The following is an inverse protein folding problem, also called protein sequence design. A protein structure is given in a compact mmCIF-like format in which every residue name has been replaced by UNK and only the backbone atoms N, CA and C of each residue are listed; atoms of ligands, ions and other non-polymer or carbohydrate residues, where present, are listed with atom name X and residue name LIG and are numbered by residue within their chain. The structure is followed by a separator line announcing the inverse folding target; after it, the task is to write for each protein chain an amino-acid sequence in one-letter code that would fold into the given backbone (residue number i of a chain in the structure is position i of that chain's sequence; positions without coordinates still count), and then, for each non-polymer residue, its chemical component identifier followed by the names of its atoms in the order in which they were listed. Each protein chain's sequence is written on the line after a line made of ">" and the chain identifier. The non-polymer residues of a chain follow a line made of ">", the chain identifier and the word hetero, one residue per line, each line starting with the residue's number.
data_IF_249574543820
#
_entry.id   IF_249574543820
#
_cell.length_a   1.000
_cell.length_b   1.000
_cell.length_c   1.000
_cell.angle_alpha   90.00
_cell.angle_beta   90.00
_cell.angle_gamma   90.00
#
_symmetry.space_group_name_H-M   'P 1'
#
loop_
_entity.id
_entity.type
_entity.pdbx_description
1 polymer ?
#
# COMPACT_ATOMS: atom_id res chain seq x y z
N UNK A 1 -22.91 6.77 24.08
CA UNK A 1 -22.34 7.84 23.54
C UNK A 1 -21.89 7.97 21.78
N UNK A 2 -23.45 7.74 21.25
CA UNK A 2 -23.05 8.10 19.68
C UNK A 2 -21.76 9.19 19.27
N UNK A 3 -20.18 7.69 18.20
CA UNK A 3 -19.68 9.01 17.72
C UNK A 3 -20.22 9.48 16.80
N UNK A 4 -20.44 10.47 16.52
CA UNK A 4 -20.89 11.85 15.48
C UNK A 4 -19.72 11.67 14.45
N UNK A 5 -19.45 10.54 13.61
CA UNK A 5 -18.21 10.12 12.19
C UNK A 5 -18.61 11.36 11.16
N UNK A 6 -18.49 12.53 11.07
CA UNK A 6 -18.93 13.72 10.37
C UNK A 6 -18.58 13.28 8.96
N UNK A 7 -19.45 13.96 8.41
CA UNK A 7 -19.91 14.10 7.12
C UNK A 7 -18.75 14.38 6.32
N UNK A 8 -17.81 13.74 5.91
CA UNK A 8 -16.72 14.45 4.89
C UNK A 8 -16.70 13.58 3.92
N UNK A 9 -17.81 13.17 3.13
CA UNK A 9 -18.25 12.76 1.84
C UNK A 9 -17.80 14.09 0.69
N UNK A 10 -17.76 15.11 1.21
CA UNK A 10 -17.43 16.44 0.02
C UNK A 10 -15.95 16.28 -0.41
N UNK A 11 -15.92 16.49 -1.77
CA UNK A 11 -14.60 16.92 -2.40
C UNK A 11 -13.68 17.51 -1.79
N UNK A 12 -14.13 18.38 -1.13
CA UNK A 12 -13.39 19.56 -1.13
C UNK A 12 -12.38 18.86 0.21
N UNK A 13 -12.98 18.24 1.37
CA UNK A 13 -12.34 17.54 2.25
C UNK A 13 -11.74 16.39 2.11
N UNK A 14 -11.90 16.05 0.99
CA UNK A 14 -11.13 14.71 0.64
C UNK A 14 -9.63 15.27 0.29
N UNK A 15 -9.84 16.41 -0.45
CA UNK A 15 -8.50 16.94 -0.91
C UNK A 15 -7.67 17.56 0.34
N UNK A 16 -8.46 18.53 1.21
CA UNK A 16 -7.31 18.38 2.47
C UNK A 16 -7.30 17.32 3.36
N UNK A 17 -7.60 16.85 3.19
CA UNK A 17 -7.14 15.46 4.53
C UNK A 17 -6.31 15.04 3.33
N UNK A 18 -6.04 14.56 2.33
CA UNK A 18 -5.08 14.38 1.49
C UNK A 18 -3.64 15.33 1.54
N UNK A 19 -3.94 16.59 1.61
CA UNK A 19 -2.92 17.24 1.86
C UNK A 19 -2.22 17.70 2.72
N UNK A 20 -3.38 17.37 4.02
CA UNK A 20 -2.70 17.28 5.45
C UNK A 20 -1.82 15.99 5.64
N UNK A 21 -2.13 14.87 4.96
CA UNK A 21 -1.12 13.72 4.68
C UNK A 21 -0.11 13.83 3.93
N UNK A 22 0.17 14.46 2.82
CA UNK A 22 1.48 14.54 2.08
C UNK A 22 2.13 15.66 3.01
N UNK A 23 1.12 17.01 4.10
CA UNK A 23 2.30 17.28 5.31
C UNK A 23 2.57 16.80 6.33
N UNK A 24 2.26 15.75 6.63
CA UNK A 24 2.33 15.15 8.07
C UNK A 24 3.73 14.07 7.02
N UNK A 25 4.07 13.92 5.99
CA UNK A 25 5.05 13.11 5.42
C UNK A 25 6.28 14.07 6.37
N UNK A 26 7.86 13.79 6.20
CA UNK A 26 9.24 13.63 6.79
C UNK A 26 9.07 14.98 7.46
N UNK A 27 8.98 16.12 6.75
CA UNK A 27 9.56 17.02 6.32
C UNK A 27 8.90 18.46 7.29
N UNK A 28 7.56 18.51 7.93
CA UNK A 28 6.51 19.67 8.76
C UNK A 28 6.37 19.09 9.69
N UNK A 29 5.82 17.60 10.31
CA UNK A 29 5.37 17.16 11.48
C UNK A 29 6.04 15.92 11.59
N UNK A 30 6.95 16.41 12.82
CA UNK A 30 7.87 14.80 13.24
C UNK A 30 6.84 14.17 14.70
N UNK A 31 5.78 14.03 14.27
CA UNK A 31 4.39 13.59 14.81
C UNK A 31 4.15 12.12 14.18
N UNK A 32 5.32 11.10 14.24
CA UNK A 32 4.51 9.61 13.32
C UNK A 32 3.02 9.18 13.51
N UNK A 33 2.41 9.53 14.77
CA UNK A 33 1.26 9.15 15.45
C UNK A 33 0.33 9.77 14.31
N UNK A 34 0.29 11.15 14.33
CA UNK A 34 -0.65 12.27 13.53
C UNK A 34 -0.78 11.39 11.95
N UNK A 35 0.86 11.33 11.47
CA UNK A 35 0.45 10.53 10.33
C UNK A 35 -0.39 9.41 10.13
N UNK A 36 -0.69 8.72 11.01
CA UNK A 36 -1.00 7.26 11.19
C UNK A 36 -2.89 7.56 10.84
N UNK A 37 -2.66 8.66 12.07
CA UNK A 37 -4.34 9.25 12.06
C UNK A 37 -4.73 9.95 11.21
N UNK A 38 -3.72 10.71 10.49
CA UNK A 38 -4.25 11.48 8.94
C UNK A 38 -4.96 9.89 7.93
N UNK A 39 -3.69 9.09 7.48
CA UNK A 39 -3.86 8.08 7.07
C UNK A 39 -5.44 6.91 6.96
N UNK A 40 -5.36 6.83 8.26
CA UNK A 40 -6.88 5.99 8.86
C UNK A 40 -7.70 6.95 8.47
N UNK A 41 -7.75 8.45 8.90
CA UNK A 41 -9.17 8.94 8.30
C UNK A 41 -9.45 9.01 6.93
N UNK A 42 -8.19 9.16 6.61
CA UNK A 42 -8.85 8.98 5.05
C UNK A 42 -8.90 7.78 4.09
N UNK A 43 -8.25 6.90 4.85
CA UNK A 43 -8.87 5.36 4.64
C UNK A 43 -10.35 4.99 4.91
N UNK A 44 -10.75 5.65 5.83
CA UNK A 44 -11.88 5.26 6.69
C UNK A 44 -13.24 6.02 5.61
N UNK A 45 -12.45 7.36 4.99
CA UNK A 45 -13.39 7.82 4.11
C UNK A 45 -13.78 7.61 3.04
N UNK A 46 -12.24 6.94 2.53
CA UNK A 46 -12.31 5.97 1.10
C UNK A 46 -13.04 4.57 1.19
N UNK A 47 -13.36 3.98 1.88
CA UNK A 47 -13.97 2.95 2.15
C UNK A 47 -15.22 2.90 2.73
N UNK A 48 -16.13 3.96 3.37
CA UNK A 48 -17.13 4.23 3.62
C UNK A 48 -17.75 5.04 2.41
N UNK A 49 -16.71 5.63 1.59
CA UNK A 49 -17.41 6.13 0.03
C UNK A 49 -17.84 4.95 -0.84
N UNK A 50 -17.67 3.56 -0.51
CA UNK A 50 -17.72 2.33 -1.18
C UNK A 50 -18.84 1.82 -0.35
N UNK A 51 -19.93 0.69 -0.86
CA UNK A 51 -19.81 -0.73 -0.14
C UNK A 51 -19.02 -1.82 0.17
N UNK A 52 -19.35 -2.43 1.53
CA UNK A 52 -18.72 -3.46 2.31
C UNK A 52 -18.09 -4.49 1.11
N UNK A 53 -16.64 -4.17 0.66
CA UNK A 53 -16.18 -5.28 -0.68
C UNK A 53 -15.68 -6.40 0.62
N UNK A 54 -17.07 -7.38 0.45
CA UNK A 54 -16.93 -8.57 1.20
C UNK A 54 -15.81 -9.88 0.69
N UNK A 55 -15.08 -10.30 1.22
CA UNK A 55 -13.63 -10.66 1.14
C UNK A 55 -13.79 -12.07 0.58
N UNK A 56 -14.16 -12.43 -0.97
CA UNK A 56 -14.44 -13.49 -2.09
C UNK A 56 -12.95 -13.57 -2.19
N UNK A 57 -12.83 -15.06 -1.14
CA UNK A 57 -11.49 -16.17 -1.48
C UNK A 57 -11.64 -16.25 -2.74
N UNK A 58 -10.56 -15.65 -3.98
CA UNK A 58 -10.86 -16.25 -5.39
C UNK A 58 -9.48 -17.40 -5.15
N UNK A 59 -9.75 -18.65 -5.13
CA UNK A 59 -9.04 -19.74 -5.86
C UNK A 59 -8.36 -19.58 -7.44
N UNK A 60 -7.09 -19.90 -7.67
CA UNK A 60 -7.11 -19.07 -8.79
C UNK A 60 -6.91 -19.80 -10.49
N UNK A 61 -7.06 -19.37 -10.79
CA UNK A 61 -6.49 -19.22 -12.80
C UNK A 61 -6.53 -18.91 -13.21
N UNK A 62 -4.84 -18.67 -13.80
CA UNK A 62 -4.12 -17.81 -15.24
C UNK A 62 -5.33 -17.68 -16.30
N UNK A 63 -5.53 -16.75 -16.53
CA UNK A 63 -6.16 -16.25 -17.82
C UNK A 63 -5.65 -15.12 -18.39
N UNK A 64 -5.38 -15.52 -19.86
CA UNK A 64 -4.44 -14.29 -20.39
C UNK A 64 -4.90 -12.46 -20.03
N UNK A 65 -3.83 -11.84 -20.27
CA UNK A 65 -3.84 -10.53 -20.24
C UNK A 65 -4.87 -9.95 -21.43
N UNK A 66 -6.12 -9.63 -20.81
CA UNK A 66 -7.11 -8.84 -21.39
C UNK A 66 -7.02 -7.24 -20.88
N UNK A 67 -6.59 -6.29 -21.41
CA UNK A 67 -6.28 -4.81 -20.57
C UNK A 67 -7.75 -4.60 -20.05
N UNK A 68 -7.54 -4.98 -18.82
CA UNK A 68 -8.74 -5.16 -17.62
C UNK A 68 -8.80 -3.03 -17.24
N UNK A 69 -9.60 -2.31 -17.79
CA UNK A 69 -9.53 -1.26 -17.44
C UNK A 69 -9.75 -0.85 -16.13
N UNK A 70 -8.71 -0.20 -15.30
CA UNK A 70 -8.35 0.00 -14.27
C UNK A 70 -9.23 0.63 -13.61
N UNK A 71 -9.51 0.08 -12.31
CA UNK A 71 -10.53 1.05 -11.30
C UNK A 71 -9.94 2.33 -10.65
N UNK A 72 -10.01 3.44 -11.34
CA UNK A 72 -9.27 4.42 -10.67
C UNK A 72 -9.41 4.53 -9.49
N UNK A 73 -10.50 4.46 -8.56
CA UNK A 73 -10.84 4.21 -7.62
C UNK A 73 -10.72 3.51 -6.64
N UNK A 74 -10.30 2.34 -7.63
CA UNK A 74 -9.86 1.12 -6.40
C UNK A 74 -8.65 1.16 -6.25
N UNK A 75 -7.80 2.08 -6.98
CA UNK A 75 -6.43 2.35 -7.60
C UNK A 75 -6.01 3.06 -6.05
N UNK A 76 -6.65 4.39 -5.80
CA UNK A 76 -7.17 5.46 -4.89
C UNK A 76 -6.91 4.64 -3.90
N UNK A 77 -7.47 4.11 -3.19
CA UNK A 77 -7.90 3.09 -1.89
C UNK A 77 -6.71 2.22 -1.69
N UNK A 78 -6.37 1.70 -2.79
CA UNK A 78 -4.75 0.57 -2.48
C UNK A 78 -3.58 1.58 -2.04
N UNK A 79 -4.14 3.03 -2.72
CA UNK A 79 -2.24 4.01 -2.35
C UNK A 79 -2.69 4.81 -0.95
N UNK A 80 -4.02 4.77 -0.62
CA UNK A 80 -4.26 4.62 0.89
C UNK A 80 -3.76 3.88 2.11
N UNK A 81 -4.44 2.43 1.40
CA UNK A 81 -3.66 1.62 2.35
C UNK A 81 -2.14 1.26 2.16
N UNK A 82 -1.42 0.99 1.16
CA UNK A 82 -0.10 0.90 1.68
C UNK A 82 0.55 2.48 2.00
N UNK A 83 -0.24 3.81 2.10
CA UNK A 83 0.94 4.95 2.81
C UNK A 83 0.29 4.66 4.56
N UNK A 84 -0.71 3.98 4.45
CA UNK A 84 -1.43 3.44 5.86
C UNK A 84 -0.29 2.43 6.54
N UNK A 85 -0.10 1.84 5.48
CA UNK A 85 1.20 0.73 6.43
C UNK A 85 2.40 0.65 6.66
N UNK A 86 3.22 2.15 5.62
CA UNK A 86 4.19 2.80 5.65
C UNK A 86 4.35 4.02 7.09
N UNK A 87 2.83 4.30 7.35
CA UNK A 87 2.34 5.31 8.52
C UNK A 87 2.84 4.34 9.91
N UNK A 88 2.65 3.22 9.68
CA UNK A 88 2.34 2.15 11.12
C UNK A 88 3.48 1.80 10.65
N UNK A 89 4.36 1.59 9.90
CA UNK A 89 5.89 0.77 9.88
C UNK A 89 6.70 2.07 10.69
N UNK A 90 6.54 3.14 10.57
CA UNK A 90 7.37 4.53 10.99
C UNK A 90 7.04 4.80 12.39
N UNK A 91 6.00 4.01 13.54
CA UNK A 91 5.33 4.26 14.51
C UNK A 91 5.95 2.46 15.18
N UNK A 92 6.33 1.96 14.35
CA UNK A 92 6.67 0.57 15.23
C UNK A 92 5.72 -0.46 15.25
N UNK A 93 4.29 0.18 14.32
CA UNK A 93 3.35 -1.01 14.85
C UNK A 93 3.26 -1.99 13.23
N UNK A 94 4.10 -2.76 13.04
CA UNK A 94 4.57 -3.76 12.19
C UNK A 94 3.51 -4.60 11.91
N UNK A 95 2.75 -5.02 13.07
CA UNK A 95 1.64 -5.16 12.79
C UNK A 95 0.50 -5.39 11.49
N UNK A 96 0.27 -4.22 11.91
CA UNK A 96 -1.00 -3.32 11.04
C UNK A 96 -0.08 -3.03 9.86
N UNK A 97 1.21 -2.46 9.91
CA UNK A 97 1.91 -2.20 9.03
C UNK A 97 1.93 -3.70 7.92
N UNK A 98 2.16 -5.18 8.21
CA UNK A 98 2.44 -5.63 7.34
C UNK A 98 0.72 -6.11 6.71
N UNK A 99 -0.25 -6.01 7.17
CA UNK A 99 -1.51 -5.95 7.29
C UNK A 99 -1.87 -5.08 5.90
N UNK A 100 -1.73 -4.24 6.27
CA UNK A 100 -2.19 -3.09 4.67
C UNK A 100 -1.41 -3.41 4.16
N UNK A 101 -0.07 -3.19 3.74
CA UNK A 101 0.94 -3.24 2.67
C UNK A 101 0.80 -5.21 1.80
N UNK A 102 0.03 -5.74 2.87
CA UNK A 102 -0.10 -6.87 2.08
C UNK A 102 -1.67 -7.09 1.18
N UNK A 103 -2.52 -6.04 1.96
CA UNK A 103 -4.00 -5.73 1.34
C UNK A 103 -3.68 -4.91 -0.09
N UNK A 104 -2.84 -3.57 0.26
CA UNK A 104 -2.08 -2.93 -1.17
C UNK A 104 -1.30 -3.80 -2.05
N UNK A 105 -0.60 -4.83 -1.75
CA UNK A 105 0.27 -5.69 -2.50
C UNK A 105 -0.91 -6.63 -3.92
N UNK A 106 -1.71 -7.28 -3.08
CA UNK A 106 -2.91 -8.28 -3.23
C UNK A 106 -3.73 -7.33 -4.80
N UNK A 107 -4.11 -6.34 -4.29
CA UNK A 107 -4.72 -5.99 -4.61
C UNK A 107 -4.22 -4.55 -5.94
N UNK A 108 -2.89 -4.36 -5.97
CA UNK A 108 -2.07 -4.13 -6.78
C UNK A 108 -2.03 -5.24 -7.93
N UNK A 109 -1.50 -6.18 -7.57
CA UNK A 109 -1.49 -6.96 -8.50
C UNK A 109 -2.47 -7.77 -9.33
N UNK A 110 -3.70 -7.54 -8.48
CA UNK A 110 -5.27 -7.79 -9.31
C UNK A 110 -5.14 -6.58 -10.18
N UNK A 111 -5.13 -5.61 -10.08
CA UNK A 111 -5.11 -4.36 -10.46
C UNK A 111 -4.40 -4.14 -11.83
N UNK A 112 -3.25 -3.43 -11.68
CA UNK A 112 -1.69 -3.17 -12.58
C UNK A 112 -1.01 -4.93 -12.94
N UNK A 113 -1.03 -5.72 -12.07
CA UNK A 113 -0.41 -6.87 -12.47
C UNK A 113 0.97 -7.15 -11.64
N UNK A 114 1.26 -8.27 -11.31
CA UNK A 114 2.61 -8.43 -10.46
C UNK A 114 3.97 -7.96 -10.60
N UNK A 115 3.78 -7.70 -12.08
CA UNK A 115 5.30 -6.68 -12.00
C UNK A 115 5.02 -4.98 -12.56
N UNK A 116 3.95 -4.60 -12.23
CA UNK A 116 3.57 -2.91 -11.74
C UNK A 116 4.68 -2.73 -10.70
N UNK A 117 5.09 -1.14 -10.92
CA UNK A 117 6.14 -0.49 -9.99
C UNK A 117 5.49 -0.55 -8.29
N UNK A 118 4.01 -0.01 -8.24
CA UNK A 118 3.11 -0.31 -7.07
C UNK A 118 3.23 -1.51 -6.64
N UNK A 119 3.03 -2.37 -7.27
CA UNK A 119 3.19 -3.78 -6.89
C UNK A 119 4.60 -4.29 -6.38
N UNK A 120 5.22 -3.95 -6.89
CA UNK A 120 7.10 -4.04 -6.75
C UNK A 120 7.33 -3.94 -5.37
N UNK A 121 7.13 -2.23 -5.31
CA UNK A 121 7.35 -1.24 -4.46
C UNK A 121 6.44 -1.96 -2.96
N UNK A 122 5.23 -2.41 -3.06
CA UNK A 122 4.74 -2.88 -1.69
C UNK A 122 5.00 -4.73 -1.35
N UNK A 123 5.50 -5.03 -2.67
CA UNK A 123 6.04 -6.22 -2.19
C UNK A 123 7.53 -6.28 -1.30
N UNK A 124 8.29 -4.88 -1.85
CA UNK A 124 9.65 -4.47 -1.25
C UNK A 124 9.34 -4.09 0.18
N UNK A 125 8.22 -3.03 0.36
CA UNK A 125 7.79 -3.26 1.35
C UNK A 125 7.46 -3.65 2.62
N UNK A 126 6.32 -5.03 2.06
CA UNK A 126 6.13 -5.91 3.16
C UNK A 126 7.30 -6.99 3.32
N UNK A 127 8.26 -7.24 2.33
CA UNK A 127 9.16 -8.21 2.67
C UNK A 127 10.07 -7.64 4.00
N UNK A 128 10.69 -6.53 3.77
CA UNK A 128 11.64 -6.30 4.89
C UNK A 128 10.62 -6.01 6.28
N UNK A 129 9.07 -5.52 6.51
CA UNK A 129 8.31 -5.59 7.26
C UNK A 129 8.03 -7.29 7.95
N UNK A 130 8.79 -8.48 6.96
CA UNK A 130 8.46 -9.70 7.19
C UNK A 130 10.05 -10.17 7.85
N UNK A 131 10.83 -9.65 7.70
CA UNK A 131 12.42 -10.12 8.09
C UNK A 131 12.96 -11.32 8.96
N UNK A 132 12.05 -10.79 10.32
CA UNK A 132 11.80 -11.50 11.48
C UNK A 132 11.16 -12.55 11.47
N UNK A 133 10.10 -13.20 10.53
CA UNK A 133 9.22 -14.37 10.29
C UNK A 133 10.16 -15.55 9.47
N UNK A 134 11.18 -14.86 8.25
CA UNK A 134 12.00 -15.83 7.97
C UNK A 134 13.55 -15.95 7.78
N UNK A 135 13.94 -17.48 7.82
CA UNK A 135 15.24 -17.57 7.90
C UNK A 135 15.85 -16.96 7.01
N UNK A 136 17.06 -16.09 7.39
CA UNK A 136 18.08 -15.05 6.10
C UNK A 136 18.09 -15.89 5.24
N UNK A 137 18.15 -16.87 4.13
CA UNK A 137 18.56 -18.02 3.27
C UNK A 137 17.43 -17.50 3.04
N UNK A 138 15.99 -17.85 3.06
CA UNK A 138 14.51 -17.47 2.22
C UNK A 138 14.22 -15.54 2.13
N UNK A 139 14.96 -15.44 2.88
CA UNK A 139 14.43 -13.54 2.70
C UNK A 139 15.72 -13.40 1.40
N UNK A 140 16.57 -13.87 1.63
CA UNK A 140 17.37 -13.30 0.43
C UNK A 140 16.99 -14.22 -0.63
N UNK A 141 16.71 -15.09 -1.02
CA UNK A 141 16.06 -15.71 -1.96
C UNK A 141 14.98 -15.32 -2.90
N UNK A 142 13.76 -14.12 -1.81
CA UNK A 142 12.79 -13.33 -2.02
C UNK A 142 13.15 -12.19 -2.77
N UNK A 143 14.24 -11.43 -1.72
CA UNK A 143 15.10 -9.76 -2.67
C UNK A 143 15.67 -10.50 -3.92
N UNK A 144 16.12 -11.61 -3.96
CA UNK A 144 16.73 -11.79 -5.12
C UNK A 144 15.77 -12.11 -6.31
N UNK A 145 14.63 -13.07 -6.27
CA UNK A 145 13.11 -12.62 -7.16
C UNK A 145 12.67 -11.60 -7.60
N UNK A 146 12.72 -10.96 -6.31
CA UNK A 146 12.43 -9.39 -6.15
C UNK A 146 12.72 -8.10 -7.33
N UNK A 147 14.53 -8.63 -6.79
CA UNK A 147 15.28 -7.56 -7.83
C UNK A 147 15.24 -8.19 -9.25
N UNK A 148 15.25 -9.11 -9.49
CA UNK A 148 15.19 -9.75 -11.26
C UNK A 148 13.70 -9.23 -11.80
N UNK A 149 12.94 -8.93 -10.87
CA UNK A 149 11.36 -8.45 -11.50
C UNK A 149 11.32 -7.13 -11.61
N UNK A 150 12.17 -6.13 -10.76
CA UNK A 150 12.50 -4.96 -10.50
C UNK A 150 12.93 -4.49 -12.02
N UNK A 151 14.52 -4.86 -11.90
CA UNK A 151 15.23 -4.68 -13.31
C UNK A 151 14.56 -5.17 -14.74
N UNK A 152 14.09 -5.83 -14.31
CA UNK A 152 13.09 -6.49 -15.61
C UNK A 152 12.08 -5.89 -16.19
N UNK A 153 11.23 -4.89 -15.59
CA UNK A 153 10.08 -4.53 -15.61
C UNK A 153 10.09 -2.95 -15.46
N UNK A 154 11.24 -2.29 -14.38
CA UNK A 154 11.57 -1.23 -14.28
C UNK A 154 12.80 -0.64 -15.01
N UNK A 155 13.95 -1.81 -14.95
CA UNK A 155 14.99 -0.65 -15.15
C UNK A 155 15.60 -0.83 -14.16
N UNK A 156 17.36 -0.94 -13.96
CA UNK A 156 18.38 -1.19 -13.27
C UNK A 156 18.61 -0.05 -12.18
N UNK A 157 18.22 1.57 -13.30
CA UNK A 157 18.49 2.73 -12.96
C UNK A 157 17.06 3.51 -11.83
N UNK A 158 15.60 2.53 -11.80
CA UNK A 158 14.21 3.03 -11.35
C UNK A 158 14.66 2.75 -9.35
N UNK A 159 14.32 3.92 -9.25
CA UNK A 159 14.21 4.37 -7.77
C UNK A 159 13.74 3.49 -6.95
N UNK A 160 12.66 2.01 -7.57
CA UNK A 160 12.46 1.51 -7.00
C UNK A 160 13.10 -0.23 -6.85
N UNK A 161 13.96 0.12 -8.09
CA UNK A 161 15.16 -1.13 -7.94
C UNK A 161 15.95 -1.06 -7.45
N UNK A 162 16.82 0.37 -7.25
CA UNK A 162 17.51 0.79 -6.39
C UNK A 162 17.02 0.27 -4.92
N UNK A 163 15.73 0.72 -4.58
CA UNK A 163 15.36 0.84 -2.71
C UNK A 163 15.88 -0.95 -2.90
N UNK A 164 14.87 -1.33 -3.39
CA UNK A 164 14.87 -2.72 -3.21
C UNK A 164 16.56 -3.37 -2.84
N UNK A 165 17.61 -2.65 -3.54
CA UNK A 165 18.95 -3.31 -3.61
C UNK A 165 19.38 -2.63 -2.35
N UNK A 166 19.26 -2.08 -1.62
CA UNK A 166 19.52 -1.04 -0.22
C UNK A 166 18.87 -2.20 1.28
#
# INVERSE_FOLDING_TARGET
>A
MEQQVPRITRSEDFVKLRALAELCSADFFDDKFLLVVAWRRTFEVLELAMPPVVEKKSRGKKKKQKKKKNEPRKLEMLDACFALGRACNMVGDFDDARRYMKRAKEGYEEQLGRDSEKTLDATSSLLANTASGYSNETLIEKFRDLVKRCERALGEENVVTLETLN
#
